data_IF_120501035951
#
_entry.id   IF_120501035951
#
_cell.length_a   1.000
_cell.length_b   1.000
_cell.length_c   1.000
_cell.angle_alpha   90.00
_cell.angle_beta   90.00
_cell.angle_gamma   90.00
#
_symmetry.space_group_name_H-M   'P 1'
#
loop_
_entity.id
_entity.type
_entity.pdbx_description
1 polymer ?
#
# COMPACT_ATOMS: atom_id res chain seq x y z
N UNK A 1 -19.02 -13.53 -30.66
CA UNK A 1 -17.86 -14.17 -29.27
C UNK A 1 -16.48 -13.44 -29.99
N UNK A 2 -16.12 -12.33 -29.51
CA UNK A 2 -14.30 -11.73 -29.63
C UNK A 2 -13.79 -12.64 -29.02
N UNK A 3 -13.45 -13.58 -29.64
CA UNK A 3 -12.02 -14.51 -29.15
C UNK A 3 -10.99 -13.82 -28.72
N UNK A 4 -11.18 -13.40 -27.14
CA UNK A 4 -9.89 -13.14 -26.67
C UNK A 4 -8.56 -13.13 -26.76
N UNK A 5 -7.96 -12.56 -27.42
CA UNK A 5 -6.54 -13.09 -28.18
C UNK A 5 -5.76 -13.06 -26.71
N UNK A 6 -5.09 -14.76 -26.13
CA UNK A 6 -4.33 -14.52 -24.87
C UNK A 6 -2.81 -13.55 -25.35
N UNK A 7 -2.38 -13.28 -24.40
CA UNK A 7 -1.09 -12.55 -23.71
C UNK A 7 0.11 -13.24 -24.49
N UNK A 8 0.23 -12.28 -25.93
CA UNK A 8 1.59 -12.97 -26.35
C UNK A 8 2.75 -13.34 -25.14
N UNK A 9 3.84 -14.25 -25.76
CA UNK A 9 4.79 -14.61 -25.19
C UNK A 9 5.98 -13.25 -24.30
N UNK A 10 5.93 -12.67 -25.06
CA UNK A 10 6.53 -10.81 -24.92
C UNK A 10 6.07 -10.04 -23.87
N UNK A 11 4.54 -9.95 -23.86
CA UNK A 11 3.86 -9.77 -22.65
C UNK A 11 3.41 -10.18 -21.79
N UNK A 12 3.83 -11.48 -21.66
CA UNK A 12 3.63 -12.23 -20.67
C UNK A 12 4.80 -11.82 -19.93
N UNK A 13 6.17 -11.82 -20.62
CA UNK A 13 7.09 -12.13 -20.35
C UNK A 13 7.87 -10.61 -19.43
N UNK A 14 7.14 -9.61 -20.07
CA UNK A 14 7.14 -7.86 -19.67
C UNK A 14 6.53 -8.13 -18.52
N UNK A 15 5.11 -8.67 -18.19
CA UNK A 15 4.20 -8.17 -17.32
C UNK A 15 4.80 -8.86 -15.98
N UNK A 16 5.75 -10.47 -16.28
CA UNK A 16 6.47 -10.75 -15.16
C UNK A 16 7.09 -10.52 -14.55
N UNK A 17 8.00 -9.74 -15.48
CA UNK A 17 9.33 -9.42 -14.83
C UNK A 17 9.09 -7.94 -13.89
N UNK A 18 7.73 -7.14 -14.62
CA UNK A 18 7.26 -5.82 -13.95
C UNK A 18 6.47 -6.18 -12.61
N UNK A 19 6.17 -7.50 -12.21
CA UNK A 19 5.57 -7.83 -11.21
C UNK A 19 6.31 -8.35 -10.25
N UNK A 20 7.57 -8.70 -10.39
CA UNK A 20 8.44 -9.47 -9.98
C UNK A 20 9.30 -8.16 -9.13
N UNK A 21 9.69 -7.32 -10.23
CA UNK A 21 10.39 -6.29 -10.13
C UNK A 21 9.66 -5.55 -8.65
N UNK A 22 8.17 -5.30 -8.53
CA UNK A 22 7.10 -4.66 -8.24
C UNK A 22 7.04 -5.39 -6.55
N UNK A 23 7.34 -6.51 -6.76
CA UNK A 23 7.41 -7.79 -5.68
C UNK A 23 8.58 -7.56 -5.03
N UNK A 24 9.61 -7.13 -5.23
CA UNK A 24 10.60 -6.98 -4.46
C UNK A 24 10.95 -5.80 -3.76
N UNK A 25 10.13 -4.85 -4.45
CA UNK A 25 9.95 -3.54 -4.08
C UNK A 25 8.98 -3.55 -2.54
N UNK A 26 7.85 -4.27 -2.84
CA UNK A 26 6.60 -4.02 -2.09
C UNK A 26 7.28 -4.78 -0.95
N UNK A 27 7.97 -6.07 -0.80
CA UNK A 27 8.79 -6.81 0.01
C UNK A 27 9.73 -5.78 0.73
N UNK A 28 11.07 -5.20 0.20
CA UNK A 28 11.43 -4.32 1.24
C UNK A 28 11.06 -3.67 2.19
N UNK A 29 9.94 -2.48 1.49
CA UNK A 29 8.77 -1.98 2.31
C UNK A 29 7.87 -2.37 3.27
N UNK A 30 7.16 -3.61 2.94
CA UNK A 30 6.11 -4.55 4.20
C UNK A 30 7.47 -4.97 5.46
N UNK A 31 7.94 -5.76 4.73
CA UNK A 31 9.42 -6.26 5.77
C UNK A 31 9.95 -4.98 6.99
N UNK A 32 9.51 -4.20 6.93
CA UNK A 32 9.96 -2.94 7.84
C UNK A 32 8.76 -2.85 8.46
N UNK A 33 8.21 -2.93 8.16
CA UNK A 33 6.55 -2.76 9.11
C UNK A 33 6.54 -3.40 10.59
N UNK A 34 6.76 -4.70 10.66
CA UNK A 34 6.68 -5.16 12.21
C UNK A 34 7.79 -4.94 12.99
N UNK A 35 8.61 -4.95 12.41
CA UNK A 35 9.91 -5.00 13.12
C UNK A 35 10.50 -3.43 13.63
N UNK A 36 10.27 -2.29 12.86
CA UNK A 36 10.59 -0.88 12.96
C UNK A 36 10.57 -0.66 14.72
N UNK A 37 9.25 -0.76 15.06
CA UNK A 37 8.98 -0.19 16.45
C UNK A 37 9.74 -1.11 17.16
N UNK A 38 10.02 -2.09 17.26
CA UNK A 38 10.83 -3.72 18.31
C UNK A 38 12.12 -2.95 18.24
N UNK A 39 12.75 -2.85 17.12
CA UNK A 39 14.15 -2.89 16.81
C UNK A 39 15.16 -1.42 17.03
N UNK A 40 13.86 -0.83 16.57
CA UNK A 40 14.19 0.70 16.83
C UNK A 40 14.59 1.47 18.21
N UNK A 41 13.41 0.81 19.06
CA UNK A 41 13.34 1.26 20.56
C UNK A 41 14.91 1.07 20.87
N UNK A 42 15.53 0.42 20.77
CA UNK A 42 17.22 0.28 21.60
C UNK A 42 18.12 1.01 20.73
N UNK A 43 17.72 1.66 19.75
CA UNK A 43 18.72 2.49 19.09
C UNK A 43 18.75 3.39 19.59
N UNK A 44 20.03 4.41 19.84
CA UNK A 44 19.99 5.92 19.65
C UNK A 44 19.03 6.75 19.10
N UNK A 45 18.17 7.53 19.90
CA UNK A 45 17.34 8.32 19.28
C UNK A 45 15.79 7.79 18.82
N UNK A 46 16.23 6.78 19.74
CA UNK A 46 14.17 5.52 19.46
C UNK A 46 13.48 6.26 20.35
N UNK A 47 12.91 7.12 19.94
CA UNK A 47 11.64 8.05 21.14
C UNK A 47 10.51 7.30 19.71
N UNK A 48 9.03 7.54 20.60
CA UNK A 48 8.40 7.16 19.59
C UNK A 48 7.85 7.55 18.84
N UNK A 49 8.28 9.47 18.96
CA UNK A 49 8.34 10.01 17.53
C UNK A 49 8.64 9.78 16.42
N UNK A 50 10.54 9.19 16.87
CA UNK A 50 11.26 9.45 15.67
C UNK A 50 11.13 7.83 15.11
N UNK A 51 10.25 6.79 16.01
CA UNK A 51 9.63 5.53 15.23
C UNK A 51 9.13 5.85 14.23
N UNK A 52 8.36 6.79 14.55
CA UNK A 52 6.50 6.83 14.14
C UNK A 52 7.29 7.74 12.72
N UNK A 53 7.94 8.61 12.75
CA UNK A 53 8.62 9.42 11.52
C UNK A 53 9.35 8.40 10.46
N UNK A 54 10.18 7.42 11.36
CA UNK A 54 11.22 6.12 10.54
C UNK A 54 9.66 5.53 9.67
N UNK A 55 8.72 4.95 10.50
CA UNK A 55 8.06 4.40 9.66
C UNK A 55 7.14 5.11 8.75
N UNK A 56 7.02 6.04 8.74
CA UNK A 56 6.40 6.95 7.74
C UNK A 56 6.98 7.83 6.78
N UNK A 57 8.15 8.32 7.02
CA UNK A 57 9.39 8.57 6.00
C UNK A 57 9.42 8.71 4.33
N UNK A 58 9.17 7.01 4.43
CA UNK A 58 9.33 6.41 3.12
C UNK A 58 7.67 7.18 2.33
N UNK A 59 6.70 7.21 3.12
CA UNK A 59 5.51 7.48 2.37
C UNK A 59 5.48 9.22 2.43
N UNK A 60 6.16 9.93 2.88
CA UNK A 60 6.07 11.07 2.23
C UNK A 60 6.95 11.60 1.09
N UNK A 61 8.33 11.16 1.01
CA UNK A 61 8.80 11.02 0.12
C UNK A 61 8.17 10.39 -1.11
N UNK A 62 7.24 9.05 -0.99
CA UNK A 62 6.49 8.51 -2.04
C UNK A 62 5.98 9.33 -2.39
N UNK A 63 4.19 10.23 -1.29
CA UNK A 63 3.96 11.65 -1.74
C UNK A 63 3.99 11.90 -2.38
N UNK A 64 5.18 12.87 -2.49
CA UNK A 64 5.68 14.00 -3.48
C UNK A 64 6.38 13.78 -4.55
N UNK A 65 6.87 12.57 -4.59
CA UNK A 65 7.76 12.27 -6.10
C UNK A 65 6.73 11.34 -7.16
N UNK A 66 5.58 10.85 -6.44
CA UNK A 66 5.67 9.39 -7.22
C UNK A 66 4.73 10.84 -8.64
N UNK A 67 4.26 11.93 -8.72
CA UNK A 67 3.09 12.54 -9.55
C UNK A 67 4.50 12.77 -10.41
N UNK A 68 5.37 14.06 -10.16
CA UNK A 68 6.61 14.63 -10.59
C UNK A 68 7.28 13.03 -11.16
N UNK A 69 7.96 12.20 -10.72
CA UNK A 69 8.54 11.36 -11.31
C UNK A 69 7.48 10.63 -12.59
N UNK A 70 6.09 10.37 -12.23
CA UNK A 70 5.59 9.87 -13.49
C UNK A 70 5.59 10.72 -14.87
N UNK A 71 5.46 12.23 -14.40
CA UNK A 71 5.12 13.06 -15.60
C UNK A 71 7.08 13.13 -16.39
N UNK A 72 8.17 12.89 -15.22
CA UNK A 72 9.10 12.71 -16.20
C UNK A 72 9.00 11.59 -16.81
N UNK A 73 8.55 10.56 -16.52
CA UNK A 73 8.81 9.22 -17.27
C UNK A 73 8.62 9.11 -18.55
N UNK A 74 7.41 10.33 -18.62
CA UNK A 74 6.83 10.27 -19.79
C UNK A 74 7.49 11.40 -20.74
N UNK A 75 8.26 11.83 -20.42
CA UNK A 75 9.53 12.66 -20.98
C UNK A 75 10.84 12.11 -21.27
N UNK A 76 11.14 11.54 -20.40
CA UNK A 76 12.96 11.07 -20.61
C UNK A 76 12.37 9.02 -20.73
N UNK A 77 11.63 8.98 -21.01
CA UNK A 77 10.95 7.25 -21.00
C UNK A 77 11.45 6.73 -19.76
N UNK A 78 10.36 5.67 -19.37
CA UNK A 78 9.80 4.60 -18.75
C UNK A 78 11.05 4.04 -17.53
N UNK A 79 12.12 3.55 -18.92
CA UNK A 79 12.98 2.77 -18.54
C UNK A 79 13.96 3.68 -17.33
N UNK A 80 14.36 4.84 -17.90
CA UNK A 80 15.64 5.77 -17.25
C UNK A 80 15.07 6.46 -15.24
N UNK A 81 13.35 6.70 -15.39
CA UNK A 81 13.14 6.94 -14.09
C UNK A 81 12.44 5.53 -13.17
N UNK A 82 12.60 4.14 -13.76
CA UNK A 82 12.50 3.11 -13.05
C UNK A 82 13.93 2.80 -12.56
N UNK A 83 14.83 2.74 -13.31
CA UNK A 83 16.53 2.58 -12.98
C UNK A 83 16.79 3.26 -12.00
N UNK A 84 16.64 5.02 -12.18
CA UNK A 84 16.90 5.72 -10.86
C UNK A 84 16.26 6.25 -9.78
N UNK A 85 15.12 5.42 -9.68
CA UNK A 85 14.15 5.34 -8.32
C UNK A 85 14.64 3.79 -7.99
N UNK A 86 14.88 2.49 -8.49
CA UNK A 86 15.81 1.43 -8.04
C UNK A 86 17.17 1.82 -7.60
N UNK A 87 17.97 2.68 -7.85
CA UNK A 87 19.35 2.88 -7.52
C UNK A 87 18.73 3.94 -6.30
N UNK A 88 17.82 4.76 -6.55
CA UNK A 88 17.66 6.02 -5.32
C UNK A 88 17.63 4.93 -3.97
N UNK A 89 16.26 4.00 -4.13
CA UNK A 89 15.43 2.90 -2.88
C UNK A 89 16.28 1.81 -2.74
N UNK A 90 17.56 1.68 -3.48
CA UNK A 90 18.83 0.71 -3.09
C UNK A 90 19.70 1.81 -2.12
N UNK A 91 20.07 2.74 -2.41
CA UNK A 91 20.57 3.77 -2.04
C UNK A 91 20.42 3.80 -0.27
N UNK A 92 19.04 4.16 -0.10
CA UNK A 92 18.06 4.61 0.69
C UNK A 92 18.12 3.10 1.56
N UNK A 93 18.18 2.07 1.07
CA UNK A 93 18.16 0.46 1.47
C UNK A 93 19.54 0.36 2.55
N UNK A 94 20.23 0.67 1.28
CA UNK A 94 21.98 0.93 2.35
C UNK A 94 22.10 1.77 3.01
N UNK A 95 21.52 3.17 3.17
CA UNK A 95 21.86 4.17 4.32
C UNK A 95 21.12 3.64 5.42
N UNK A 96 20.01 2.78 5.47
CA UNK A 96 18.90 2.77 6.66
C UNK A 96 19.42 1.30 7.04
N UNK A 97 20.14 0.22 6.54
CA UNK A 97 21.10 -1.54 6.62
C UNK A 97 22.24 -0.95 7.76
N UNK A 98 23.25 0.28 7.43
CA UNK A 98 24.17 0.52 7.96
C UNK A 98 24.00 1.70 9.27
N UNK A 99 22.75 2.17 9.30
CA UNK A 99 21.93 3.23 10.09
C UNK A 99 22.36 2.50 11.55
N UNK A 100 22.84 3.41 12.45
CA UNK A 100 23.33 3.20 13.86
C UNK A 100 22.80 3.97 15.06
N UNK A 101 21.51 4.81 14.27
CA UNK A 101 21.00 5.65 15.16
C UNK A 101 19.45 5.75 14.14
N UNK A 102 18.68 6.17 14.88
CA UNK A 102 16.87 6.26 14.29
C UNK A 102 16.79 7.07 13.48
N UNK A 103 17.41 8.29 13.59
CA UNK A 103 17.37 9.74 12.64
C UNK A 103 18.11 9.16 11.52
N UNK A 104 19.13 8.18 10.98
CA UNK A 104 20.03 8.17 10.01
C UNK A 104 18.96 6.58 9.15
N UNK A 105 18.14 5.77 10.08
CA UNK A 105 16.90 5.46 9.11
C UNK A 105 15.83 5.86 8.43
N UNK A 106 15.53 7.50 9.24
CA UNK A 106 14.69 8.12 8.85
C UNK A 106 15.17 8.69 7.41
N UNK A 107 16.47 9.14 7.48
CA UNK A 107 17.22 9.89 6.05
C UNK A 107 16.64 8.80 4.71
N UNK A 108 17.20 6.88 5.36
CA UNK A 108 17.39 5.96 4.48
C UNK A 108 15.80 5.87 4.03
N UNK A 109 14.78 5.93 4.64
CA UNK A 109 13.75 5.90 4.36
C UNK A 109 12.71 6.80 3.48
N UNK A 110 13.51 8.20 3.81
CA UNK A 110 12.84 8.82 2.81
C UNK A 110 13.70 9.00 1.51
N UNK A 111 15.34 8.31 1.28
CA UNK A 111 15.91 8.13 0.27
C UNK A 111 14.69 7.07 -0.24
N UNK A 112 14.67 5.77 0.24
CA UNK A 112 13.76 4.63 -0.43
C UNK A 112 12.54 5.34 -0.84
N UNK A 113 11.86 6.20 -0.26
CA UNK A 113 10.39 6.72 -0.98
C UNK A 113 10.93 7.65 -1.63
N UNK A 114 12.06 8.34 -1.90
CA UNK A 114 12.11 9.12 -3.04
C UNK A 114 12.18 8.24 -4.34
N UNK A 115 12.69 7.11 -4.37
CA UNK A 115 12.52 6.05 -5.32
C UNK A 115 11.13 5.90 -5.73
N UNK A 116 10.11 6.76 -6.02
CA UNK A 116 8.98 6.79 -6.40
C UNK A 116 8.42 6.38 -7.53
N UNK A 117 8.82 4.98 -8.37
CA UNK A 117 8.51 4.35 -9.29
C UNK A 117 6.99 4.04 -9.28
N UNK A 118 6.27 3.94 -8.89
CA UNK A 118 5.23 3.05 -8.56
C UNK A 118 3.94 3.60 -9.68
N UNK A 119 4.06 5.07 -10.48
CA UNK A 119 3.43 5.26 -11.33
C UNK A 119 3.99 5.01 -12.77
N UNK A 120 5.41 4.68 -12.79
CA UNK A 120 6.19 4.44 -13.95
C UNK A 120 5.94 3.25 -14.29
N UNK A 121 5.99 2.28 -13.58
CA UNK A 121 5.93 0.53 -13.61
C UNK A 121 4.42 0.73 -14.24
N UNK A 122 3.10 0.98 -13.56
CA UNK A 122 2.14 0.46 -14.10
C UNK A 122 1.68 1.61 -15.34
N UNK A 123 2.46 2.56 -15.68
CA UNK A 123 2.48 3.19 -16.93
C UNK A 123 2.73 2.39 -18.11
N UNK A 124 4.12 1.47 -17.75
CA UNK A 124 5.22 0.77 -18.46
C UNK A 124 4.41 -0.40 -18.62
N UNK A 125 3.47 -1.41 -17.96
CA UNK A 125 2.65 -2.39 -17.70
C UNK A 125 1.91 -1.74 -18.78
N UNK A 126 1.26 -0.82 -18.48
CA UNK A 126 0.23 -0.17 -20.27
C UNK A 126 0.55 -0.39 -21.51
N UNK A 127 2.22 0.30 -21.59
CA UNK A 127 2.92 0.77 -22.71
C UNK A 127 3.15 -0.93 -23.18
N UNK A 128 3.69 -2.00 -22.75
CA UNK A 128 3.85 -3.45 -22.79
C UNK A 128 2.55 -4.03 -23.14
N UNK A 129 1.62 -3.77 -22.60
CA UNK A 129 0.26 -4.95 -22.88
C UNK A 129 -0.98 -4.31 -23.84
N UNK A 130 -1.69 -4.69 -24.93
CA UNK A 130 -2.34 -4.65 -25.89
C UNK A 130 -4.01 -3.95 -25.19
N UNK A 131 -4.56 -2.80 -25.16
CA UNK A 131 -5.62 -2.61 -24.58
C UNK A 131 -6.45 -3.95 -24.23
N UNK A 132 -6.94 -4.55 -24.53
CA UNK A 132 -7.52 -5.95 -24.28
C UNK A 132 -6.85 -6.99 -23.06
N UNK A 133 -6.22 -6.79 -22.65
CA UNK A 133 -4.77 -7.42 -22.05
C UNK A 133 -4.34 -6.68 -20.49
N UNK A 134 -4.63 -5.09 -21.02
CA UNK A 134 -4.28 -4.18 -19.84
C UNK A 134 -4.69 -4.26 -18.83
N UNK A 135 -6.02 -4.82 -18.26
CA UNK A 135 -6.76 -5.06 -17.41
C UNK A 135 -6.41 -6.23 -16.35
N UNK A 136 -6.13 -6.73 -17.23
CA UNK A 136 -5.50 -8.22 -16.40
C UNK A 136 -4.16 -8.08 -16.37
N UNK A 137 -2.96 -7.63 -17.01
CA UNK A 137 -1.74 -7.37 -16.45
C UNK A 137 -1.89 -6.68 -15.38
N UNK A 138 -2.66 -5.52 -15.58
CA UNK A 138 -2.40 -4.90 -14.26
C UNK A 138 -3.17 -5.37 -12.71
N UNK A 139 -4.20 -6.32 -13.04
CA UNK A 139 -4.56 -7.05 -12.09
C UNK A 139 -3.26 -8.45 -11.66
N UNK A 140 -2.36 -9.09 -12.25
CA UNK A 140 -1.54 -10.11 -12.08
C UNK A 140 -0.18 -8.78 -11.04
N UNK A 141 -0.10 -7.50 -11.55
CA UNK A 141 0.44 -6.68 -10.74
C UNK A 141 0.00 -6.52 -9.40
N UNK A 142 -1.08 -5.79 -9.49
CA UNK A 142 -1.68 -5.87 -8.15
C UNK A 142 -1.89 -7.05 -7.10
N UNK A 143 -2.06 -8.16 -7.48
CA UNK A 143 -2.11 -8.83 -7.19
C UNK A 143 -0.69 -9.87 -6.09
N UNK A 144 0.61 -9.21 -7.00
CA UNK A 144 1.95 -9.28 -6.40
C UNK A 144 2.40 -8.57 -5.63
N UNK A 145 1.36 -7.53 -5.55
CA UNK A 145 1.62 -6.38 -4.38
C UNK A 145 0.85 -6.91 -2.81
N UNK A 146 -0.46 -7.93 -3.43
CA UNK A 146 -0.74 -8.59 -1.82
C UNK A 146 -0.14 -9.41 -1.50
N UNK A 147 0.81 -10.54 -1.99
CA UNK A 147 1.26 -11.77 -2.00
C UNK A 147 2.50 -10.94 -1.01
N UNK A 148 2.93 -10.14 -1.86
CA UNK A 148 4.28 -9.37 -1.13
C UNK A 148 4.00 -8.67 0.24
N UNK A 149 3.01 -8.33 0.66
CA UNK A 149 2.56 -8.10 1.95
C UNK A 149 2.60 -9.14 2.72
N UNK A 150 1.63 -10.28 2.55
CA UNK A 150 1.65 -11.54 3.29
C UNK A 150 3.07 -11.91 3.19
N UNK A 151 3.99 -12.63 2.48
CA UNK A 151 4.99 -13.22 2.44
C UNK A 151 5.89 -12.09 3.53
N UNK A 152 5.78 -10.74 3.57
CA UNK A 152 7.12 -9.61 4.22
C UNK A 152 6.32 -9.95 5.66
N UNK A 153 5.46 -9.95 6.15
CA UNK A 153 5.15 -9.90 7.29
C UNK A 153 5.42 -11.48 8.26
N UNK A 154 5.99 -12.55 7.55
CA UNK A 154 6.55 -13.59 7.60
C UNK A 154 8.60 -13.73 7.68
N UNK A 155 8.62 -13.51 5.95
CA UNK A 155 9.92 -12.95 5.88
C UNK A 155 10.77 -12.32 6.73
N UNK A 156 9.68 -10.69 7.38
CA UNK A 156 10.89 -10.20 7.93
C UNK A 156 11.61 -10.35 9.26
N UNK A 157 10.59 -10.63 9.94
CA UNK A 157 11.05 -11.52 11.49
C UNK A 157 11.87 -13.02 11.08
N UNK A 158 12.00 -13.46 9.93
CA UNK A 158 12.46 -14.12 10.14
C UNK A 158 14.22 -14.00 9.64
N UNK A 159 14.23 -13.00 8.60
CA UNK A 159 15.63 -12.21 8.04
C UNK A 159 15.98 -11.60 9.49
N UNK A 160 15.27 -11.13 10.00
CA UNK A 160 15.49 -9.86 11.34
C UNK A 160 16.76 -10.81 12.52
N UNK A 161 16.03 -12.26 12.29
CA UNK A 161 16.73 -13.06 13.28
C UNK A 161 18.27 -13.26 12.86
N UNK A 162 19.16 -13.31 11.79
CA UNK A 162 20.16 -13.58 11.32
C UNK A 162 20.66 -12.35 11.97
N UNK A 163 20.59 -11.08 11.56
CA UNK A 163 21.30 -9.70 11.90
C UNK A 163 20.34 -8.29 12.43
N UNK A 164 19.26 -8.31 12.95
CA UNK A 164 18.43 -7.75 13.38
C UNK A 164 17.56 -6.87 12.10
N UNK A 165 17.47 -5.68 12.56
CA UNK A 165 16.97 -4.58 11.63
C UNK A 165 17.78 -4.18 10.46
N UNK A 166 19.07 -4.22 10.37
CA UNK A 166 19.96 -4.08 9.27
C UNK A 166 19.96 -5.21 8.49
N UNK A 167 19.75 -6.51 8.34
CA UNK A 167 19.31 -7.69 7.58
C UNK A 167 18.75 -7.39 6.39
N UNK A 168 17.33 -6.83 7.48
CA UNK A 168 15.95 -6.81 6.55
C UNK A 168 16.29 -5.39 5.71
N UNK A 169 16.72 -4.10 6.20
CA UNK A 169 17.24 -3.35 4.80
C UNK A 169 18.53 -3.40 3.93
N UNK A 170 19.06 -4.85 4.49
CA UNK A 170 20.32 -5.01 3.25
C UNK A 170 19.69 -6.16 2.16
N UNK A 171 18.87 -7.11 2.85
CA UNK A 171 17.99 -7.61 2.20
C UNK A 171 17.06 -6.87 1.18
N UNK A 172 17.10 -5.99 1.25
CA UNK A 172 15.97 -4.69 0.54
C UNK A 172 16.95 -4.00 -1.06
N UNK A 173 17.95 -4.25 0.24
CA UNK A 173 19.24 -3.26 -0.78
C UNK A 173 19.49 -4.21 -2.01
N UNK A 174 20.05 -5.86 -1.69
CA UNK A 174 19.79 -6.92 -3.19
C UNK A 174 18.78 -7.12 -3.82
N UNK A 175 17.23 -6.91 -3.27
CA UNK A 175 16.53 -7.11 -3.79
C UNK A 175 16.15 -5.81 -4.44
N UNK A 176 16.77 -4.81 -4.67
CA UNK A 176 16.44 -3.35 -5.33
C UNK A 176 17.19 -3.32 -6.46
N UNK A 177 18.93 -4.15 -6.31
CA UNK A 177 19.76 -4.30 -7.53
C UNK A 177 19.16 -5.47 -8.32
N UNK A 178 18.24 -6.63 -7.69
CA UNK A 178 17.57 -7.96 -8.45
C UNK A 178 16.69 -7.08 -9.54
N UNK A 179 16.22 -5.70 -9.15
CA UNK A 179 15.06 -5.40 -9.65
C UNK A 179 15.76 -4.77 -10.61
N UNK A 180 16.80 -4.39 -10.51
CA UNK A 180 17.63 -3.67 -12.01
C UNK A 180 17.59 -4.69 -12.83
N UNK A 181 18.17 -5.69 -12.40
CA UNK A 181 18.80 -6.95 -12.98
C UNK A 181 17.21 -7.36 -14.02
N UNK A 182 16.21 -7.59 -13.64
CA UNK A 182 14.70 -7.81 -13.90
C UNK A 182 14.77 -6.64 -15.02
N UNK A 183 14.73 -5.35 -15.10
CA UNK A 183 14.50 -4.52 -15.45
C UNK A 183 15.55 -4.79 -17.36
N UNK A 184 16.27 -4.93 -16.69
CA UNK A 184 17.61 -5.34 -18.42
C UNK A 184 17.36 -6.39 -18.80
N UNK A 185 16.63 -7.81 -18.09
CA UNK A 185 16.48 -9.26 -18.46
C UNK A 185 14.59 -8.91 -19.40
N UNK A 186 14.23 -8.40 -18.52
CA UNK A 186 12.77 -8.90 -18.61
C UNK A 186 11.67 -7.44 -19.30
N UNK A 187 11.81 -6.62 -19.65
CA UNK A 187 11.29 -5.52 -20.14
C UNK A 187 11.99 -5.29 -21.40
N UNK A 188 11.28 -5.02 -22.67
CA UNK A 188 11.77 -5.46 -24.31
C UNK A 188 12.18 -3.93 -24.14
N UNK A 189 13.63 -3.96 -24.99
CA UNK A 189 14.35 -2.53 -25.59
C UNK A 189 13.50 -1.82 -26.79
N UNK A 190 13.16 -0.12 -26.28
CA UNK A 190 12.51 0.38 -27.66
C UNK A 190 11.55 0.27 -27.50
N UNK A 191 10.82 0.07 -26.04
CA UNK A 191 9.27 0.15 -25.80
C UNK A 191 9.42 1.78 -25.87
N UNK A 192 7.99 2.52 -26.75
CA UNK A 192 7.74 3.49 -26.94
C UNK A 192 6.66 3.86 -25.99
N UNK A 193 6.76 5.08 -25.19
CA UNK A 193 6.07 5.23 -24.29
C UNK A 193 4.90 6.03 -25.56
N UNK A 194 3.66 5.75 -24.83
CA UNK A 194 2.20 5.91 -25.08
C UNK A 194 1.83 7.14 -24.07
N UNK A 195 1.19 7.82 -24.00
CA UNK A 195 0.42 8.80 -23.35
C UNK A 195 -1.16 7.92 -23.20
N UNK A 196 -1.05 7.62 -22.54
CA UNK A 196 -2.65 6.38 -21.58
C UNK A 196 -3.10 7.45 -21.32
N UNK A 197 -4.49 7.70 -21.65
CA UNK A 197 -5.37 8.35 -20.85
C UNK A 197 -5.91 7.72 -19.71
N UNK A 198 -5.29 6.71 -19.75
CA UNK A 198 -5.74 6.00 -18.13
C UNK A 198 -5.07 5.39 -17.37
N UNK A 199 -4.04 5.96 -17.88
CA UNK A 199 -2.86 5.31 -16.44
C UNK A 199 -2.01 6.51 -16.10
N UNK A 200 -1.37 7.49 -17.05
CA UNK A 200 -0.63 8.90 -16.09
C UNK A 200 -1.86 9.53 -15.68
N UNK A 201 -0.89 10.68 -14.48
CA UNK A 201 -1.86 11.35 -13.83
C UNK A 201 -1.64 12.63 -14.37
N UNK A 202 -2.42 13.63 -15.24
CA UNK A 202 -2.81 14.93 -16.04
C UNK A 202 -3.07 15.78 -14.73
N UNK A 203 -2.39 17.15 -14.54
CA UNK A 203 -2.49 18.26 -13.77
C UNK A 203 -3.30 18.55 -13.64
N UNK A 204 -3.63 18.76 -15.47
CA UNK A 204 -5.24 19.92 -15.18
C UNK A 204 -6.31 18.80 -14.63
N UNK A 205 -6.17 17.80 -14.68
CA UNK A 205 -7.28 16.68 -14.24
C UNK A 205 -7.71 16.46 -12.37
N UNK A 206 -6.09 16.50 -11.73
CA UNK A 206 -6.34 16.75 -10.40
C UNK A 206 -7.56 17.33 -9.76
N UNK A 207 -7.62 18.71 -10.21
CA UNK A 207 -8.54 19.08 -9.32
C UNK A 207 -9.99 18.67 -9.42
N UNK A 208 -10.32 18.50 -10.88
CA UNK A 208 -11.51 17.75 -10.94
C UNK A 208 -11.93 16.34 -10.37
N UNK A 209 -10.68 15.29 -10.35
CA UNK A 209 -11.14 14.62 -9.28
C UNK A 209 -11.08 14.96 -7.46
N UNK A 210 -10.42 15.97 -7.01
CA UNK A 210 -10.52 16.50 -6.32
C UNK A 210 -12.22 16.79 -5.63
N UNK A 211 -12.40 17.63 -6.70
CA UNK A 211 -13.85 18.64 -6.54
C UNK A 211 -14.88 17.23 -6.68
N UNK A 212 -14.52 16.22 -7.39
CA UNK A 212 -15.62 15.16 -6.99
C UNK A 212 -15.89 13.78 -6.08
N UNK A 213 -17.11 14.38 -5.76
CA UNK A 213 -17.72 13.98 -3.43
C UNK A 213 -17.29 12.73 -3.68
N UNK A 214 -17.67 11.84 -4.38
CA UNK A 214 -17.70 9.95 -4.45
C UNK A 214 -15.94 9.92 -4.53
N UNK A 215 -15.21 10.70 -5.37
CA UNK A 215 -13.70 10.03 -5.34
C UNK A 215 -12.84 10.47 -4.14
N UNK A 216 -13.15 11.93 -3.40
CA UNK A 216 -12.82 12.85 -2.12
C UNK A 216 -13.11 12.07 -1.18
N UNK A 217 -14.60 11.20 -0.90
CA UNK A 217 -14.98 9.97 0.55
C UNK A 217 -13.43 9.15 -0.14
N UNK A 218 -13.77 8.63 -1.47
CA UNK A 218 -12.54 7.27 -1.44
C UNK A 218 -11.23 7.61 -0.78
N UNK A 219 -11.02 8.88 -1.46
CA UNK A 219 -9.24 9.41 -1.21
C UNK A 219 -8.88 9.61 0.67
N UNK A 220 -10.19 10.13 1.50
CA UNK A 220 -10.05 10.35 2.73
C UNK A 220 -10.57 8.85 2.97
N UNK A 221 -11.05 7.58 2.69
CA UNK A 221 -11.15 6.29 3.17
C UNK A 221 -9.85 6.00 3.02
N UNK A 222 -8.93 5.95 1.91
CA UNK A 222 -7.07 5.31 2.00
C UNK A 222 -6.52 6.27 3.04
N UNK A 223 -6.34 7.43 2.82
CA UNK A 223 -5.38 8.38 3.78
C UNK A 223 -6.18 7.21 5.33
N UNK A 224 -7.25 7.48 5.65
CA UNK A 224 -7.55 6.45 7.16
C UNK A 224 -7.28 5.95 7.28
N UNK A 225 -7.21 5.08 6.34
CA UNK A 225 -7.02 3.52 6.34
C UNK A 225 -5.26 3.11 6.53
N UNK A 226 -4.34 4.06 5.53
CA UNK A 226 -3.16 3.72 5.70
C UNK A 226 -2.75 4.56 7.07
N UNK A 227 -3.23 5.62 7.53
CA UNK A 227 -2.98 6.83 8.99
C UNK A 227 -3.48 5.55 10.07
N UNK A 228 -4.35 4.83 9.93
CA UNK A 228 -4.83 4.14 10.81
C UNK A 228 -3.32 2.63 10.86
N UNK A 229 -3.39 2.04 9.53
CA UNK A 229 -2.42 0.89 9.29
C UNK A 229 -1.13 0.83 10.04
N UNK A 230 -0.45 2.25 9.91
CA UNK A 230 0.72 2.79 10.01
C UNK A 230 1.12 3.02 11.53
N UNK A 231 -0.22 3.35 11.92
CA UNK A 231 -0.25 4.07 13.57
C UNK A 231 -0.28 3.07 14.50
N UNK A 232 -1.09 1.82 14.42
CA UNK A 232 -0.88 0.40 15.11
C UNK A 232 -0.05 -0.14 15.02
N UNK A 233 0.60 -0.10 13.35
CA UNK A 233 2.18 -0.96 13.93
C UNK A 233 2.90 -0.18 14.74
N UNK A 234 2.86 0.61 15.03
CA UNK A 234 3.64 1.34 16.29
C UNK A 234 3.38 0.17 17.63
N UNK A 235 2.37 -0.37 17.88
CA UNK A 235 2.03 -1.23 19.33
C UNK A 235 1.39 -2.27 19.06
N UNK A 236 1.04 -2.92 17.66
CA UNK A 236 1.05 -4.14 17.41
C UNK A 236 2.22 -5.55 18.08
N UNK A 237 3.23 -5.14 17.35
CA UNK A 237 4.07 -5.74 17.56
C UNK A 237 5.12 -5.85 19.29
N UNK A 238 4.44 -5.03 19.78
CA UNK A 238 4.52 -4.86 21.39
C UNK A 238 3.25 -5.72 22.08
N UNK A 239 2.10 -5.33 21.91
CA UNK A 239 0.74 -6.43 21.90
C UNK A 239 1.54 -7.94 21.94
N UNK A 240 2.04 -8.36 20.56
CA UNK A 240 2.16 -9.41 20.34
C UNK A 240 3.36 -10.37 21.43
N UNK A 241 4.47 -9.33 21.61
CA UNK A 241 5.57 -9.67 22.72
C UNK A 241 4.89 -9.99 23.89
N UNK A 242 4.19 -8.85 24.20
CA UNK A 242 3.66 -8.59 26.18
C UNK A 242 3.31 -9.43 25.87
N UNK A 243 1.72 -9.80 25.28
CA UNK A 243 0.75 -10.23 25.96
C UNK A 243 0.72 -11.85 25.63
N UNK A 244 1.24 -12.13 24.58
CA UNK A 244 1.65 -13.80 24.41
C UNK A 244 3.41 -14.26 24.73
N UNK A 245 4.17 -13.07 25.43
CA UNK A 245 5.47 -13.43 25.57
C UNK A 245 6.00 -14.22 24.41
N UNK A 246 5.95 -13.49 23.26
CA UNK A 246 6.73 -14.03 21.84
C UNK A 246 7.69 -13.26 22.05
N UNK A 247 9.17 -13.85 21.65
CA UNK A 247 10.06 -13.24 20.88
C UNK A 247 9.83 -12.53 19.93
N UNK A 248 10.46 -11.30 19.27
CA UNK A 248 10.16 -10.70 17.69
C UNK A 248 10.52 -11.57 16.87
N UNK A 249 11.48 -12.22 16.68
CA UNK A 249 11.55 -12.95 15.82
C UNK A 249 10.62 -14.28 15.09
N UNK A 250 10.05 -14.47 16.29
CA UNK A 250 8.64 -15.65 16.77
C UNK A 250 7.09 -15.11 15.90
N UNK A 251 6.97 -13.20 15.51
CA UNK A 251 6.12 -13.31 15.38
C UNK A 251 5.42 -13.82 14.59
N UNK A 252 6.06 -14.21 12.94
CA UNK A 252 5.37 -14.57 12.02
C UNK A 252 4.45 -16.04 12.44
N UNK A 253 4.99 -16.54 13.11
CA UNK A 253 3.45 -17.41 14.14
C UNK A 253 2.16 -17.33 14.11
N UNK A 254 2.23 -16.04 14.46
CA UNK A 254 0.91 -15.50 14.49
C UNK A 254 0.17 -15.32 13.42
N UNK A 255 1.40 -14.13 12.54
CA UNK A 255 1.52 -13.30 11.58
C UNK A 255 0.45 -14.13 10.37
N UNK A 256 1.60 -15.35 9.98
CA UNK A 256 0.92 -16.09 9.05
C UNK A 256 -0.26 -16.81 8.90
N UNK A 257 -0.97 -17.51 10.34
CA UNK A 257 -1.68 -18.12 10.35
C UNK A 257 -3.01 -17.18 10.69
N UNK A 258 -3.05 -16.11 10.84
CA UNK A 258 -3.60 -15.01 10.68
C UNK A 258 -4.32 -14.54 9.29
N UNK A 259 -3.35 -14.07 8.51
CA UNK A 259 -3.40 -13.77 7.74
C UNK A 259 -3.67 -14.56 6.56
N UNK A 260 -3.64 -15.89 6.45
CA UNK A 260 -4.53 -17.03 5.37
C UNK A 260 -5.84 -17.25 5.97
N UNK A 261 -5.74 -17.07 7.70
CA UNK A 261 -7.47 -17.02 8.40
C UNK A 261 -8.18 -15.45 7.50
N UNK A 262 -7.77 -14.21 7.27
CA UNK A 262 -8.35 -13.31 7.28
C UNK A 262 -8.59 -12.94 5.48
N UNK A 263 -7.72 -13.77 4.85
CA UNK A 263 -8.06 -13.89 3.60
C UNK A 263 -9.36 -14.67 3.36
N UNK A 264 -9.49 -15.87 3.90
CA UNK A 264 -10.89 -16.38 3.89
C UNK A 264 -11.79 -15.67 4.47
N UNK A 265 -11.51 -15.33 5.94
CA UNK A 265 -12.77 -14.05 6.01
C UNK A 265 -13.32 -12.96 5.47
N UNK A 266 -12.75 -12.51 4.21
CA UNK A 266 -12.97 -11.43 3.54
C UNK A 266 -13.73 -11.77 2.66
N UNK A 267 -13.87 -13.15 2.35
CA UNK A 267 -14.72 -13.66 1.09
C UNK A 267 -16.07 -13.36 1.12
N UNK A 268 -16.87 -13.53 2.24
CA UNK A 268 -18.37 -13.23 2.53
C UNK A 268 -18.27 -11.51 2.24
N UNK A 269 -17.57 -10.78 3.15
CA UNK A 269 -17.76 -9.26 2.88
C UNK A 269 -17.65 -9.16 1.46
N UNK A 270 -16.60 -10.03 0.65
CA UNK A 270 -16.55 -9.71 -1.06
C UNK A 270 -18.28 -9.81 -1.51
N UNK A 271 -18.49 -11.40 -1.59
CA UNK A 271 -19.76 -11.37 -1.91
C UNK A 271 -20.74 -10.87 -1.52
N UNK A 272 -20.83 -10.37 0.01
CA UNK A 272 -22.24 -9.82 0.42
C UNK A 272 -21.78 -8.29 -0.53
N UNK A 273 -20.66 -7.69 -0.77
CA UNK A 273 -20.72 -6.31 -1.63
C UNK A 273 -21.40 -6.56 -2.82
N UNK A 274 -20.09 -7.64 -3.67
CA UNK A 274 -20.87 -7.39 -4.98
C UNK A 274 -22.18 -8.25 -5.24
N UNK A 275 -22.32 -9.39 -4.67
CA UNK A 275 -23.35 -10.30 -5.54
C UNK A 275 -24.80 -9.52 -4.83
N UNK A 276 -24.81 -9.15 -3.67
CA UNK A 276 -25.98 -8.58 -3.27
C UNK A 276 -26.02 -6.76 -3.32
N UNK A 277 -25.12 -6.45 -4.01
CA UNK A 277 -25.09 -5.15 -4.06
C UNK A 277 -25.13 -3.88 -3.02
N UNK A 278 -24.91 -4.96 -1.82
CA UNK A 278 -24.45 -3.83 -0.41
C UNK A 278 -23.08 -3.68 0.11
N UNK A 279 -22.56 -2.90 -1.12
CA UNK A 279 -21.36 -2.08 -0.85
C UNK A 279 -21.04 -1.39 -0.08
N UNK A 280 -22.21 0.23 0.43
CA UNK A 280 -21.83 1.00 1.49
C UNK A 280 -22.57 0.10 3.29
N UNK A 281 -23.52 -0.71 3.20
CA UNK A 281 -23.48 -1.43 4.51
C UNK A 281 -22.17 -2.10 4.73
N UNK A 282 -21.88 -2.66 3.77
CA UNK A 282 -20.47 -3.54 3.69
C UNK A 282 -19.23 -2.78 4.33
N UNK A 283 -18.68 -1.82 3.28
CA UNK A 283 -18.12 -0.95 3.72
C UNK A 283 -17.67 -0.13 5.34
N UNK A 284 -18.80 0.48 5.59
CA UNK A 284 -19.09 1.24 7.04
C UNK A 284 -18.55 -0.28 7.96
N UNK A 285 -19.49 -1.27 8.02
CA UNK A 285 -19.20 -2.59 8.99
C UNK A 285 -17.66 -2.46 9.35
N UNK A 286 -16.76 -2.77 8.23
CA UNK A 286 -15.68 -3.02 8.07
C UNK A 286 -14.87 -1.82 8.52
N UNK A 287 -14.66 -0.26 8.36
CA UNK A 287 -14.55 0.26 8.88
C UNK A 287 -14.42 0.63 10.36
N UNK A 288 -16.02 0.08 10.87
CA UNK A 288 -16.13 -0.19 12.31
C UNK A 288 -15.39 -1.13 12.64
N UNK A 289 -15.40 -2.32 11.95
CA UNK A 289 -14.59 -3.76 12.45
C UNK A 289 -13.19 -3.08 12.77
N UNK A 290 -12.14 -2.73 11.65
CA UNK A 290 -11.42 -2.11 11.79
C UNK A 290 -11.32 -1.40 13.59
N UNK A 291 -11.79 -0.51 13.62
CA UNK A 291 -11.80 0.49 15.15
C UNK A 291 -11.81 -0.44 15.88
N UNK A 292 -12.96 -1.42 15.82
CA UNK A 292 -13.15 -2.50 17.22
C UNK A 292 -11.77 -3.29 17.69
N UNK A 293 -11.41 -3.37 16.19
CA UNK A 293 -10.23 -4.18 16.12
C UNK A 293 -8.55 -3.91 16.93
N UNK A 294 -8.58 -2.39 16.42
CA UNK A 294 -7.54 -1.14 16.90
C UNK A 294 -7.84 -0.74 18.75
N UNK A 295 -9.03 -1.39 19.12
CA UNK A 295 -9.50 -0.66 20.61
C UNK A 295 -8.96 -2.54 21.25
N UNK A 296 -9.61 -3.57 20.70
CA UNK A 296 -9.43 -4.55 21.55
C UNK A 296 -7.71 -4.94 21.47
N UNK A 297 -6.73 -4.91 20.47
CA UNK A 297 -6.08 -5.20 20.56
C UNK A 297 -4.41 -3.87 21.45
N UNK A 298 -5.07 -2.66 21.77
CA UNK A 298 -4.62 -1.38 22.14
C UNK A 298 -5.56 -1.64 23.75
N UNK A 299 -6.53 -1.99 24.31
CA UNK A 299 -6.13 -1.87 25.53
C UNK A 299 -7.36 -2.92 26.18
N UNK A 300 -6.82 -4.40 25.78
CA UNK A 300 -7.03 -5.71 26.06
C UNK A 300 -5.81 -6.03 25.81
N UNK A 301 -4.88 -6.18 27.41
CA UNK A 301 -4.09 -7.28 26.98
C UNK A 301 -4.48 -8.95 27.77
N UNK A 302 -5.41 -9.28 26.51
CA UNK A 302 -5.79 -10.71 27.19
C UNK A 302 -5.76 -11.55 25.66
N UNK A 303 -4.33 -12.83 25.40
CA UNK A 303 -4.45 -13.43 24.54
C UNK A 303 -5.09 -14.04 23.32
N UNK A 304 -6.44 -14.51 23.90
CA UNK A 304 -7.37 -14.70 23.08
C UNK A 304 -7.93 -13.33 22.12
N UNK A 305 -8.02 -12.77 22.91
CA UNK A 305 -8.48 -10.89 22.26
C UNK A 305 -7.79 -10.72 21.11
N UNK A 306 -6.62 -10.67 21.76
CA UNK A 306 -5.05 -9.83 20.66
C UNK A 306 -5.48 -11.01 19.46
N UNK A 307 -5.83 -11.83 19.48
CA UNK A 307 -5.68 -13.01 18.30
C UNK A 307 -6.75 -12.60 17.18
N UNK A 308 -8.27 -12.79 17.69
CA UNK A 308 -9.40 -12.52 17.39
C UNK A 308 -9.45 -11.24 17.30
N UNK A 309 -8.61 -10.15 17.77
CA UNK A 309 -8.69 -9.01 17.20
C UNK A 309 -7.73 -8.77 15.62
N UNK A 310 -6.85 -9.11 15.93
CA UNK A 310 -5.28 -9.19 14.83
C UNK A 310 -6.16 -9.83 13.81
N UNK A 311 -7.06 -10.89 13.69
CA UNK A 311 -7.40 -11.83 12.60
C UNK A 311 -8.62 -10.33 12.12
N UNK A 312 -9.52 -9.79 13.24
CA UNK A 312 -10.43 -8.72 12.47
C UNK A 312 -10.14 -7.72 12.03
N UNK A 313 -9.37 -7.10 12.09
CA UNK A 313 -8.57 -6.15 11.75
C UNK A 313 -7.61 -6.43 10.44
N UNK A 314 -6.71 -7.24 10.09
CA UNK A 314 -6.17 -8.03 9.27
C UNK A 314 -7.46 -8.53 7.81
N UNK A 315 -8.88 -9.20 8.43
CA UNK A 315 -9.85 -9.36 7.09
C UNK A 315 -10.40 -7.66 6.79
N UNK A 316 -10.47 -6.86 7.90
CA UNK A 316 -11.10 -5.51 7.54
C UNK A 316 -10.05 -4.87 6.21
N UNK A 317 -8.49 -4.97 6.97
CA UNK A 317 -7.52 -4.07 6.03
C UNK A 317 -7.94 -5.19 4.49
N UNK A 318 -7.59 -5.96 4.35
CA UNK A 318 -7.55 -7.27 3.10
C UNK A 318 -8.87 -6.13 2.19
N UNK A 319 -9.77 -6.37 3.02
CA UNK A 319 -11.13 -5.88 2.27
C UNK A 319 -11.19 -4.48 1.73
N UNK A 320 -10.88 -3.56 2.67
CA UNK A 320 -10.84 -2.26 1.97
C UNK A 320 -9.54 -1.91 1.01
N UNK A 321 -8.88 -2.60 1.06
CA UNK A 321 -7.42 -2.75 0.16
C UNK A 321 -7.76 -2.88 -1.38
N UNK A 322 -8.39 -4.28 -1.06
CA UNK A 322 -9.12 -4.82 -2.46
C UNK A 322 -10.20 -3.91 -2.60
N UNK A 323 -10.96 -3.34 -1.98
CA UNK A 323 -12.37 -2.42 -2.50
C UNK A 323 -12.29 -1.23 -2.77
N UNK A 324 -11.78 -0.32 -1.95
CA UNK A 324 -11.18 1.13 -2.43
C UNK A 324 -10.77 1.26 -3.73
N UNK A 325 -10.03 1.03 -4.36
CA UNK A 325 -9.65 1.06 -5.43
C UNK A 325 -10.31 0.43 -6.98
N UNK A 326 -10.61 -0.33 -6.62
CA UNK A 326 -12.03 -0.53 -7.78
C UNK A 326 -13.09 0.29 -7.06
N UNK A 327 -13.34 0.68 -6.35
CA UNK A 327 -14.72 2.10 -6.01
C UNK A 327 -14.18 3.01 -7.00
N UNK A 328 -12.54 3.58 -6.46
CA UNK A 328 -12.14 4.32 -7.45
C UNK A 328 -12.02 4.42 -8.78
N UNK A 329 -11.69 3.34 -9.50
CA UNK A 329 -12.08 2.57 -10.69
C UNK A 329 -13.43 2.97 -11.33
N UNK A 330 -14.12 2.53 -10.32
CA UNK A 330 -16.07 2.49 -11.27
C UNK A 330 -16.31 4.17 -11.00
N UNK A 331 -15.91 4.94 -9.90
CA UNK A 331 -16.25 6.42 -9.73
C UNK A 331 -15.63 7.79 -10.96
N UNK A 332 -14.91 7.33 -11.29
CA UNK A 332 -13.90 8.20 -12.31
C UNK A 332 -14.52 8.76 -13.74
N UNK A 333 -14.42 9.21 -14.41
CA UNK A 333 -15.31 9.84 -15.63
C UNK A 333 -14.44 9.29 -16.19
N UNK A 334 -14.51 9.12 -17.46
CA UNK A 334 -13.78 8.70 -18.85
C UNK A 334 -12.57 9.29 -19.22
N UNK A 335 -11.05 8.57 -19.28
CA UNK A 335 -10.09 8.99 -19.75
C UNK A 335 -9.15 9.95 -17.81
N UNK A 336 -10.09 10.04 -16.80
CA UNK A 336 -9.70 10.08 -15.87
C UNK A 336 -8.71 9.13 -14.75
N UNK A 337 -8.72 8.41 -14.84
CA UNK A 337 -8.78 6.48 -14.29
C UNK A 337 -7.45 6.90 -13.30
N UNK A 338 -6.58 7.04 -14.42
CA UNK A 338 -4.81 6.94 -13.79
C UNK A 338 -4.69 8.53 -13.06
N UNK A 339 -5.21 9.75 -13.39
CA UNK A 339 -5.13 10.84 -12.82
C UNK A 339 -5.93 10.58 -11.33
N UNK A 340 -6.90 9.83 -11.00
CA UNK A 340 -8.16 9.30 -9.96
C UNK A 340 -6.89 8.21 -8.95
N UNK A 341 -6.19 7.31 -9.75
CA UNK A 341 -5.39 6.04 -9.04
C UNK A 341 -4.15 6.92 -8.68
N UNK A 342 -4.08 8.22 -9.56
CA UNK A 342 -2.69 8.61 -9.14
C UNK A 342 -2.71 9.82 -7.42
N UNK A 343 -3.76 10.21 -7.59
CA UNK A 343 -4.70 10.81 -6.15
C UNK A 343 -4.87 10.18 -5.65
N UNK A 344 -5.33 8.66 -5.69
CA UNK A 344 -5.85 7.72 -4.03
C UNK A 344 -4.15 7.40 -3.46
N UNK A 345 -3.26 6.94 -4.41
CA UNK A 345 -2.04 6.38 -3.96
C UNK A 345 -1.38 7.36 -3.54
N UNK A 346 -1.60 8.92 -3.79
CA UNK A 346 -0.71 10.18 -3.30
C UNK A 346 -1.88 9.81 -1.51
N UNK A 347 -2.95 10.16 -1.38
CA UNK A 347 -3.63 9.89 -0.24
C UNK A 347 -2.95 8.67 0.91
N UNK A 348 -2.99 7.80 0.14
CA UNK A 348 -2.60 6.37 0.50
C UNK A 348 -1.12 6.86 1.65
N UNK A 349 0.09 7.17 0.96
CA UNK A 349 1.14 7.35 1.18
C UNK A 349 0.99 9.11 2.07
N UNK A 350 0.19 9.77 1.94
CA UNK A 350 0.15 10.54 3.14
C UNK A 350 -0.37 10.25 4.14
N UNK A 351 -1.62 9.74 3.89
CA UNK A 351 -1.94 8.91 5.06
C UNK A 351 -1.09 7.73 5.73
N UNK A 352 -0.21 7.28 5.28
CA UNK A 352 0.73 6.27 5.72
C UNK A 352 2.52 7.11 6.96
N UNK A 353 2.33 8.55 6.16
CA UNK A 353 3.38 9.01 6.89
C UNK A 353 2.84 9.72 8.32
N UNK A 354 1.12 10.82 8.09
CA UNK A 354 0.76 11.65 8.90
C UNK A 354 0.66 10.46 9.92
N UNK A 355 0.00 9.27 9.85
CA UNK A 355 -0.35 8.06 10.56
C UNK A 355 0.80 7.26 11.90
N UNK A 356 2.38 7.59 10.98
CA UNK A 356 3.51 7.15 11.50
C UNK A 356 3.76 8.53 12.26
N UNK A 357 3.63 9.58 11.73
CA UNK A 357 4.53 10.88 12.46
C UNK A 357 3.31 11.43 13.75
N UNK A 358 1.83 11.62 13.37
CA UNK A 358 1.05 11.74 14.50
C UNK A 358 0.61 10.62 15.47
N UNK A 359 0.92 9.32 15.13
CA UNK A 359 0.94 7.99 16.18
C UNK A 359 1.64 8.27 16.96
N UNK A 360 3.23 7.98 16.88
CA UNK A 360 4.56 8.69 17.01
C UNK A 360 4.42 9.52 18.40
N UNK A 361 4.13 10.55 17.91
CA UNK A 361 3.59 11.60 18.75
C UNK A 361 2.55 11.18 19.73
N UNK A 362 1.41 10.88 19.58
CA UNK A 362 0.11 10.71 20.61
C UNK A 362 0.65 9.02 21.37
N UNK A 363 1.47 8.38 21.16
CA UNK A 363 1.96 7.53 21.47
C UNK A 363 3.37 7.72 22.35
N UNK A 364 4.13 8.99 22.25
CA UNK A 364 5.34 9.31 23.29
C UNK A 364 4.21 10.09 24.19
N UNK A 365 3.31 10.83 24.52
CA UNK A 365 2.61 11.84 25.22
C UNK A 365 1.40 11.17 26.17
N UNK A 366 0.87 10.70 25.12
CA UNK A 366 -1.05 9.75 25.59
C UNK A 366 -0.96 8.42 25.69
N UNK A 367 0.60 7.68 25.62
CA UNK A 367 0.57 6.26 25.54
C UNK A 367 -0.44 5.25 24.58
N UNK A 368 -0.53 4.52 24.37
CA UNK A 368 -1.38 3.78 23.76
C UNK A 368 -2.34 3.96 23.55
N UNK A 369 -3.66 4.79 25.17
CA UNK A 369 -4.52 5.41 24.47
C UNK A 369 -4.60 5.96 23.96
N UNK A 370 -3.86 7.35 23.55
CA UNK A 370 -3.56 8.58 23.18
C UNK A 370 -3.15 7.93 21.89
N UNK A 371 -2.72 7.04 21.16
CA UNK A 371 -2.82 6.24 19.94
C UNK A 371 -4.37 5.93 19.41
N UNK A 372 -5.08 5.44 20.29
CA UNK A 372 -5.75 4.76 19.99
C UNK A 372 -7.21 6.10 19.93
N UNK A 373 -7.05 6.84 21.10
CA UNK A 373 -8.06 8.12 20.62
C UNK A 373 -7.40 9.05 19.29
N UNK A 374 -6.44 8.94 19.13
CA UNK A 374 -5.83 9.37 17.48
C UNK A 374 -6.26 9.17 16.33
N UNK A 375 -6.42 7.30 16.50
CA UNK A 375 -6.71 6.68 15.34
C UNK A 375 -8.77 6.71 15.12
N UNK A 376 -9.18 6.98 16.70
CA UNK A 376 -10.76 7.18 16.38
C UNK A 376 -10.99 7.83 15.34
N UNK A 377 -10.39 9.31 15.46
CA UNK A 377 -10.57 10.57 14.99
C UNK A 377 -11.04 10.37 13.20
N UNK A 378 -9.77 10.18 12.21
CA UNK A 378 -10.11 9.63 11.02
C UNK A 378 -11.15 8.59 10.92
N UNK A 379 -11.23 7.28 11.72
CA UNK A 379 -11.91 6.07 11.27
C UNK A 379 -12.87 6.64 11.62
N UNK A 380 -13.87 7.25 12.55
CA UNK A 380 -15.24 7.96 12.56
C UNK A 380 -15.85 8.96 11.50
N UNK A 381 -14.98 9.77 11.00
CA UNK A 381 -15.15 10.78 9.99
C UNK A 381 -15.25 9.62 8.84
N UNK A 382 -14.43 9.00 8.70
CA UNK A 382 -14.66 8.03 7.20
C UNK A 382 -15.74 7.00 7.38
N UNK A 383 -15.60 6.39 8.45
CA UNK A 383 -17.19 5.51 8.81
C UNK A 383 -18.16 6.62 8.39
N UNK A 384 -18.46 7.94 8.90
CA UNK A 384 -19.67 8.65 8.60
C UNK A 384 -19.76 9.20 6.77
N UNK A 385 -18.28 9.38 6.18
CA UNK A 385 -18.51 9.60 5.34
C UNK A 385 -18.47 8.57 4.24
N UNK A 386 -18.51 7.23 4.37
CA UNK A 386 -19.01 5.98 3.84
C UNK A 386 -19.99 5.71 3.75
N UNK A 387 -21.36 6.95 4.23
CA UNK A 387 -22.42 6.26 4.63
C UNK A 387 -23.12 7.21 3.25
N UNK A 388 -22.49 7.99 2.67
CA UNK A 388 -22.25 8.41 1.11
C UNK A 388 -21.93 8.13 0.05
N UNK A 389 -21.06 6.99 0.22
CA UNK A 389 -20.64 6.14 -0.46
C UNK A 389 -22.08 5.14 -1.23
N UNK A 390 -22.45 5.79 -2.69
CA UNK A 390 -23.11 5.34 -3.36
C UNK A 390 -22.81 4.14 -4.72
N UNK A 391 -22.96 2.77 -4.90
CA UNK A 391 -22.99 2.00 -5.85
C UNK A 391 -23.06 2.59 -7.10
N UNK A 392 -21.76 3.03 -8.29
CA UNK A 392 -22.17 3.54 -9.23
C UNK A 392 -23.20 3.00 -10.06
N UNK A 393 -24.21 3.50 -10.13
CA UNK A 393 -25.34 2.67 -10.78
C UNK A 393 -23.90 2.15 -12.47
N UNK A 394 -24.86 1.16 -12.59
CA UNK A 394 -24.32 0.26 -14.10
C UNK A 394 -24.29 1.53 -15.15
N UNK A 395 -23.39 1.52 -15.43
CA UNK A 395 -23.44 2.74 -17.09
C UNK A 395 -24.26 2.04 -17.66
N UNK A 396 -25.44 2.78 -17.55
CA UNK A 396 -26.07 3.11 -18.94
C UNK A 396 -25.41 2.90 -20.33
N UNK A 397 -25.85 1.75 -20.80
CA UNK A 397 -25.35 1.64 -22.30
C UNK A 397 -26.16 3.08 -22.96
N UNK A 398 -25.47 4.14 -23.49
CA UNK A 398 -26.24 5.20 -23.69
C UNK A 398 -26.72 4.79 -25.26
N UNK A 399 -27.96 4.56 -25.29
CA UNK A 399 -28.84 3.89 -26.35
C UNK A 399 -28.50 4.74 -27.79
N UNK A 400 -27.75 3.80 -28.56
CA UNK A 400 -28.14 4.54 -30.37
C UNK A 400 -29.21 5.13 -30.14
N UNK A 401 -29.30 6.55 -30.06
CA UNK A 401 -30.24 7.59 -30.23
C UNK A 401 -29.81 7.39 -31.96
N UNK A 402 -31.11 6.96 -32.66
CA UNK A 402 -31.49 6.54 -33.95
C UNK A 402 -31.94 7.87 -34.91
N UNK A 403 -30.65 8.10 -35.63
CA UNK A 403 -31.37 9.02 -36.84
C UNK A 403 -31.70 8.37 -37.64
N UNK A 404 -33.32 8.60 -37.53
CA UNK A 404 -34.10 8.68 -38.88
C UNK A 404 -34.33 10.18 -39.48
#
# INVERSE_FOLDING_TARGET
>A
VLTKNPMTSVERRAVGALALLYSFRMLGLFMVLPLLALYAVDMPGGTPLMIGLALGAYGFSQALLQIPLGWLSDRIGRTPVILGGLLMFAAGSLVAGLAETVPGIVVGRLLQGAGAIASTVMALVADVTDEEQRTKAMAIVGASIGLSFAVSLVLGPVVAGFGGLSSVFLLTFVLALGGIVVVFVGVPRGVVSREHAEVGARPGMIRSVLATPALRRLNFGVFSLHFILTASFLVIPFALQDTLSLPREAHWKIYLPVLVASLIGMLPLLRLAERHGKVRPVLVSTVVMLLVSVAGMTLLAVPWVLCVALWLYFVAVNYLEATLPSLVSKAVFSGGKGTALGVYSTCQFIGAFTGGACGGLALQYGGVLGLFVLCLIPGLLWARSSLGVTAAPPVASQGATSVS
#
